data_IF_840584106901
#
_entry.id   IF_840584106901
#
_cell.length_a   1.000
_cell.length_b   1.000
_cell.length_c   1.000
_cell.angle_alpha   90.00
_cell.angle_beta   90.00
_cell.angle_gamma   90.00
#
_symmetry.space_group_name_H-M   'P 1'
#
loop_
_entity.id
_entity.type
_entity.pdbx_description
1 polymer ?
#
# COMPACT_ATOMS: atom_id res chain seq x y z
N UNK A 1 -23.43 -21.09 -72.04
CA UNK A 1 -23.59 -21.55 -70.76
C UNK A 1 -23.33 -20.60 -69.40
N UNK A 2 -25.23 -21.26 -69.39
CA UNK A 2 -25.87 -19.69 -68.24
C UNK A 2 -25.49 -20.32 -66.93
N UNK A 3 -24.23 -19.79 -66.13
CA UNK A 3 -23.78 -19.85 -65.17
C UNK A 3 -25.02 -19.65 -63.85
N UNK A 4 -25.23 -20.42 -63.34
CA UNK A 4 -26.38 -20.61 -61.56
C UNK A 4 -26.07 -20.22 -60.53
N UNK A 5 -26.52 -19.93 -59.92
CA UNK A 5 -26.62 -19.18 -58.19
C UNK A 5 -25.51 -21.03 -58.07
N UNK A 6 -24.06 -20.61 -56.96
CA UNK A 6 -23.86 -21.40 -56.41
C UNK A 6 -24.49 -22.20 -55.11
N UNK A 7 -26.07 -21.93 -54.64
CA UNK A 7 -26.65 -22.31 -53.51
C UNK A 7 -27.38 -23.84 -53.84
N UNK A 8 -27.06 -24.20 -53.30
CA UNK A 8 -27.86 -25.82 -53.41
C UNK A 8 -29.48 -25.66 -53.62
N UNK A 9 -29.64 -26.41 -54.97
CA UNK A 9 -31.33 -26.05 -54.83
C UNK A 9 -31.75 -25.27 -56.42
N UNK A 10 -30.87 -23.90 -56.43
CA UNK A 10 -31.59 -22.26 -56.45
C UNK A 10 -30.83 -22.90 -58.36
N UNK A 11 -32.12 -23.06 -59.54
CA UNK A 11 -32.03 -23.25 -60.78
C UNK A 11 -31.40 -21.25 -61.25
N UNK A 12 -31.91 -20.62 -60.73
CA UNK A 12 -31.72 -18.91 -61.43
C UNK A 12 -30.15 -18.56 -61.57
N UNK A 13 -30.54 -17.81 -62.65
CA UNK A 13 -29.36 -17.33 -63.14
C UNK A 13 -28.62 -16.55 -62.49
N UNK A 14 -27.23 -16.50 -62.14
CA UNK A 14 -26.27 -15.85 -61.68
C UNK A 14 -26.67 -14.20 -61.90
N UNK A 15 -26.46 -13.40 -61.21
CA UNK A 15 -26.43 -11.75 -60.77
C UNK A 15 -25.09 -11.10 -60.85
N UNK A 16 -24.75 -11.93 -59.31
CA UNK A 16 -23.56 -10.70 -58.74
C UNK A 16 -22.68 -11.83 -57.53
N UNK A 17 -21.18 -11.60 -57.68
CA UNK A 17 -20.50 -12.31 -56.72
C UNK A 17 -20.63 -11.45 -55.31
N UNK A 18 -20.80 -12.33 -54.12
CA UNK A 18 -20.59 -12.08 -52.91
C UNK A 18 -19.25 -11.97 -52.34
N UNK A 19 -18.16 -10.95 -51.98
CA UNK A 19 -17.31 -11.28 -51.82
C UNK A 19 -16.92 -11.57 -50.17
N UNK A 20 -18.14 -11.52 -49.37
CA UNK A 20 -18.42 -11.79 -48.12
C UNK A 20 -18.09 -13.85 -47.58
N UNK A 21 -19.13 -14.21 -48.71
CA UNK A 21 -19.28 -15.39 -48.75
C UNK A 21 -18.42 -16.16 -49.60
N UNK A 22 -17.83 -15.46 -50.66
CA UNK A 22 -17.32 -15.89 -51.29
C UNK A 22 -18.12 -16.61 -52.72
N UNK A 23 -18.96 -16.41 -52.57
CA UNK A 23 -20.17 -16.85 -53.53
C UNK A 23 -20.37 -16.24 -54.79
N UNK A 24 -21.00 -17.51 -55.95
CA UNK A 24 -21.32 -16.33 -57.13
C UNK A 24 -23.15 -16.33 -56.58
N UNK A 25 -24.19 -15.21 -56.30
CA UNK A 25 -25.27 -15.37 -56.24
C UNK A 25 -26.72 -14.74 -57.28
N UNK A 26 -27.83 -15.01 -57.31
CA UNK A 26 -28.73 -14.74 -57.91
C UNK A 26 -29.40 -13.51 -57.18
N UNK A 27 -29.80 -12.70 -57.73
CA UNK A 27 -30.31 -11.60 -57.22
C UNK A 27 -31.11 -11.40 -55.85
N UNK A 28 -32.08 -12.82 -55.61
CA UNK A 28 -32.71 -12.76 -54.18
C UNK A 28 -31.99 -13.28 -53.08
N UNK A 29 -30.89 -14.47 -53.57
CA UNK A 29 -30.18 -14.48 -52.55
C UNK A 29 -29.27 -13.39 -51.84
N UNK A 30 -28.86 -12.54 -52.65
CA UNK A 30 -27.94 -11.97 -52.77
C UNK A 30 -29.15 -10.29 -51.49
N UNK A 31 -30.10 -10.12 -52.00
CA UNK A 31 -30.95 -9.63 -51.22
C UNK A 31 -31.26 -9.96 -49.52
N UNK A 32 -31.74 -11.36 -49.82
CA UNK A 32 -31.79 -12.37 -48.74
C UNK A 32 -30.34 -12.06 -47.33
N UNK A 33 -29.32 -12.08 -48.41
CA UNK A 33 -27.87 -12.25 -47.48
C UNK A 33 -27.99 -10.68 -46.77
N UNK A 34 -28.00 -9.81 -47.87
CA UNK A 34 -28.24 -8.17 -47.26
C UNK A 34 -29.31 -8.23 -45.87
N UNK A 35 -30.54 -8.62 -46.23
CA UNK A 35 -31.96 -9.02 -45.43
C UNK A 35 -30.80 -9.63 -43.98
N UNK A 36 -30.40 -10.44 -44.41
CA UNK A 36 -29.47 -11.16 -42.86
C UNK A 36 -28.82 -10.70 -42.58
N UNK A 37 -27.70 -9.93 -42.95
CA UNK A 37 -26.83 -8.71 -42.51
C UNK A 37 -27.33 -7.40 -41.90
N UNK A 38 -28.70 -6.86 -42.31
CA UNK A 38 -29.00 -5.92 -42.18
C UNK A 38 -29.65 -6.14 -40.63
N UNK A 39 -30.15 -7.38 -40.31
CA UNK A 39 -31.26 -7.98 -38.98
C UNK A 39 -30.20 -7.86 -38.29
N UNK A 40 -28.72 -8.33 -38.17
CA UNK A 40 -27.50 -8.50 -37.21
C UNK A 40 -27.60 -7.44 -36.38
N UNK A 41 -27.98 -6.12 -37.40
CA UNK A 41 -27.56 -4.91 -36.39
C UNK A 41 -28.64 -4.25 -35.34
N UNK A 42 -29.12 -4.89 -35.52
CA UNK A 42 -30.99 -4.71 -34.46
C UNK A 42 -29.85 -5.22 -33.02
N UNK A 43 -29.86 -6.67 -32.71
CA UNK A 43 -29.14 -7.48 -31.53
C UNK A 43 -27.98 -5.96 -31.33
N UNK A 44 -27.04 -5.55 -32.11
CA UNK A 44 -26.04 -5.01 -31.96
C UNK A 44 -26.47 -3.44 -31.09
N UNK A 45 -27.61 -2.80 -31.75
CA UNK A 45 -27.97 -1.78 -31.45
C UNK A 45 -28.59 -1.61 -30.21
N UNK A 46 -29.47 -3.13 -29.65
CA UNK A 46 -29.98 -3.34 -28.84
C UNK A 46 -28.75 -3.17 -27.46
N UNK A 47 -27.56 -4.16 -27.38
CA UNK A 47 -26.14 -4.15 -26.93
C UNK A 47 -25.99 -2.69 -26.45
N UNK A 48 -25.59 -1.97 -27.01
CA UNK A 48 -25.35 -0.84 -27.42
C UNK A 48 -26.25 0.38 -26.66
N UNK A 49 -27.50 0.08 -26.66
CA UNK A 49 -28.11 0.58 -25.65
C UNK A 49 -28.38 0.38 -24.06
N UNK A 50 -27.83 -0.85 -24.02
CA UNK A 50 -27.71 -1.76 -22.45
C UNK A 50 -26.56 -1.01 -22.26
N UNK A 51 -25.52 -0.99 -22.75
CA UNK A 51 -24.29 -0.27 -22.40
C UNK A 51 -24.19 1.16 -22.21
N UNK A 52 -25.06 1.53 -22.81
CA UNK A 52 -25.56 3.47 -22.63
C UNK A 52 -26.59 3.51 -21.27
N UNK A 53 -27.83 2.61 -21.29
CA UNK A 53 -28.16 2.97 -19.46
C UNK A 53 -26.86 2.69 -18.45
N UNK A 54 -26.23 1.87 -18.47
CA UNK A 54 -25.90 1.11 -17.80
C UNK A 54 -24.62 2.36 -17.41
N UNK A 55 -23.66 3.13 -18.50
CA UNK A 55 -23.55 4.48 -18.21
C UNK A 55 -23.94 5.42 -17.61
N UNK A 56 -25.30 5.47 -18.04
CA UNK A 56 -26.02 6.64 -17.38
C UNK A 56 -26.18 6.50 -15.57
N UNK A 57 -26.13 5.00 -15.35
CA UNK A 57 -26.39 4.79 -13.69
C UNK A 57 -24.78 4.41 -13.08
N UNK A 58 -24.03 4.55 -13.79
CA UNK A 58 -22.88 5.06 -13.48
C UNK A 58 -22.87 6.34 -12.30
N UNK A 59 -22.48 6.25 -10.97
CA UNK A 59 -22.90 7.60 -10.43
C UNK A 59 -20.85 7.78 -9.87
N UNK A 60 -20.67 8.44 -11.12
CA UNK A 60 -19.29 9.01 -10.59
C UNK A 60 -18.96 9.40 -9.47
N UNK A 61 -19.63 10.22 -8.58
CA UNK A 61 -19.66 11.05 -7.48
C UNK A 61 -19.68 10.25 -6.53
N UNK A 62 -20.54 9.53 -6.62
CA UNK A 62 -20.76 7.99 -5.58
C UNK A 62 -19.08 7.42 -5.46
N UNK A 63 -18.53 6.90 -6.70
CA UNK A 63 -17.12 6.23 -6.39
C UNK A 63 -16.21 7.15 -6.25
N UNK A 64 -16.32 8.57 -6.34
CA UNK A 64 -14.95 9.08 -5.80
C UNK A 64 -15.12 10.00 -4.68
N UNK A 65 -16.83 9.88 -3.99
CA UNK A 65 -16.98 10.24 -3.06
C UNK A 65 -16.64 8.57 -1.56
N UNK A 66 -16.36 7.56 -2.09
CA UNK A 66 -15.98 5.99 -1.70
C UNK A 66 -14.53 6.24 -1.89
N UNK A 67 -14.18 6.56 -2.65
CA UNK A 67 -12.22 6.78 -2.82
C UNK A 67 -11.63 8.11 -1.97
N UNK A 68 -12.74 8.82 -1.86
CA UNK A 68 -11.85 9.64 -1.19
C UNK A 68 -12.29 9.31 0.81
N UNK A 69 -13.51 9.24 1.09
CA UNK A 69 -13.68 8.32 2.32
C UNK A 69 -12.61 7.20 3.16
N UNK A 70 -11.76 7.00 1.71
CA UNK A 70 -10.66 5.89 1.87
C UNK A 70 -9.64 6.22 1.86
N UNK A 71 -9.04 7.60 1.63
CA UNK A 71 -7.67 7.98 1.63
C UNK A 71 -8.11 8.48 3.07
N UNK A 72 -9.50 9.15 3.50
CA UNK A 72 -9.35 10.18 5.20
C UNK A 72 -8.94 8.93 5.94
N UNK A 73 -9.76 7.49 5.82
CA UNK A 73 -9.43 6.43 6.51
C UNK A 73 -7.98 5.79 6.81
N UNK A 74 -7.29 5.88 5.50
CA UNK A 74 -5.66 6.14 5.56
C UNK A 74 -4.72 7.04 5.91
N UNK A 75 -5.41 8.20 5.84
CA UNK A 75 -4.57 9.32 6.63
C UNK A 75 -4.64 9.13 7.89
N UNK A 76 -5.91 8.51 8.44
CA UNK A 76 -6.28 8.56 10.08
C UNK A 76 -5.79 7.54 10.48
N UNK A 77 -5.51 6.64 10.00
CA UNK A 77 -4.60 5.40 10.39
C UNK A 77 -2.87 6.09 10.56
N UNK A 78 -2.56 6.22 9.12
CA UNK A 78 -1.20 7.20 8.98
C UNK A 78 -0.57 7.79 10.62
N UNK A 79 -1.82 8.69 10.83
CA UNK A 79 -1.27 9.62 12.15
C UNK A 79 -1.64 8.45 13.30
N UNK A 80 -2.08 7.53 13.57
CA UNK A 80 -2.24 7.10 14.75
C UNK A 80 -1.12 6.34 14.49
N UNK A 81 -0.75 5.55 13.95
CA UNK A 81 1.01 4.87 14.00
C UNK A 81 1.99 5.75 14.12
N UNK A 82 1.95 7.28 13.39
CA UNK A 82 3.06 7.79 14.02
C UNK A 82 3.02 8.54 15.47
N UNK A 83 1.56 8.46 15.70
CA UNK A 83 1.78 9.05 17.50
C UNK A 83 2.09 7.73 18.24
N UNK A 84 1.33 6.34 17.95
CA UNK A 84 2.09 5.35 18.39
C UNK A 84 3.38 5.79 18.63
N UNK A 85 4.02 5.61 17.84
CA UNK A 85 5.78 5.40 17.33
C UNK A 85 6.41 6.44 17.98
N UNK A 86 5.72 7.61 17.90
CA UNK A 86 6.25 8.93 18.91
C UNK A 86 6.32 8.50 20.65
N UNK A 87 5.19 8.23 21.02
CA UNK A 87 5.00 7.60 22.45
C UNK A 87 5.54 7.04 22.51
N UNK A 88 5.88 5.83 22.17
CA UNK A 88 6.59 4.18 22.10
C UNK A 88 8.35 4.56 22.15
N UNK A 89 8.72 5.79 21.32
CA UNK A 89 10.25 5.82 21.40
C UNK A 89 10.61 7.11 22.43
N UNK A 90 9.47 8.19 23.43
CA UNK A 90 9.19 8.78 24.71
C UNK A 90 9.72 7.65 25.12
N UNK A 91 8.79 6.97 25.56
CA UNK A 91 8.82 5.79 27.36
C UNK A 91 9.98 5.09 26.71
N UNK A 92 10.85 4.49 25.79
CA UNK A 92 12.72 3.81 25.20
C UNK A 92 13.50 4.51 25.79
N UNK A 93 13.11 6.12 25.49
CA UNK A 93 14.35 7.41 26.01
C UNK A 93 13.98 7.59 27.59
N UNK A 94 13.25 7.58 28.00
CA UNK A 94 12.81 7.54 29.61
C UNK A 94 13.52 6.73 29.99
N UNK A 95 13.16 5.75 29.75
CA UNK A 95 13.89 3.89 30.41
C UNK A 95 15.10 4.41 30.52
N UNK A 96 16.20 4.59 29.34
CA UNK A 96 17.03 4.63 28.96
C UNK A 96 17.80 5.73 29.72
N UNK A 97 16.95 6.43 30.09
CA UNK A 97 17.89 7.41 30.89
C UNK A 97 17.41 7.38 32.19
N UNK A 98 16.52 6.79 32.51
CA UNK A 98 16.43 6.02 34.10
C UNK A 98 17.12 5.09 34.18
N UNK A 99 17.50 4.28 33.68
CA UNK A 99 18.71 3.17 33.96
C UNK A 99 19.80 4.06 34.08
N UNK A 100 20.59 4.54 32.99
CA UNK A 100 21.67 5.10 33.40
C UNK A 100 21.89 6.27 34.47
N UNK A 101 20.71 7.00 34.82
CA UNK A 101 20.36 7.85 35.84
C UNK A 101 20.96 6.54 37.31
N UNK A 102 20.53 5.41 37.18
CA UNK A 102 20.40 4.13 38.28
C UNK A 102 21.56 3.70 38.17
N UNK A 103 21.79 3.56 37.60
CA UNK A 103 23.63 3.04 37.03
C UNK A 103 24.55 4.27 38.06
N UNK A 104 24.47 5.43 37.64
CA UNK A 104 25.65 6.35 38.10
C UNK A 104 24.93 6.31 39.76
N UNK A 105 23.75 6.27 40.28
CA UNK A 105 23.48 6.18 41.53
C UNK A 105 24.45 5.03 42.74
N UNK A 106 23.82 3.79 41.92
CA UNK A 106 24.76 2.63 42.26
C UNK A 106 26.29 3.02 42.42
N UNK A 107 26.66 3.64 41.41
CA UNK A 107 28.29 3.67 41.37
C UNK A 107 28.52 4.52 42.68
N UNK A 108 27.82 5.89 42.19
CA UNK A 108 27.73 6.14 43.31
C UNK A 108 28.18 6.03 45.09
N UNK A 109 27.14 4.90 45.33
CA UNK A 109 26.61 4.47 46.94
C UNK A 109 27.49 3.18 47.12
N UNK A 110 28.48 2.37 45.44
CA UNK A 110 29.93 2.19 46.04
C UNK A 110 30.58 2.43 46.27
N UNK A 111 30.86 3.91 45.49
CA UNK A 111 31.84 4.88 46.24
C UNK A 111 31.97 5.30 47.95
N UNK A 112 30.90 5.53 48.34
CA UNK A 112 30.41 5.88 49.45
C UNK A 112 30.73 4.29 50.43
N UNK A 113 30.12 3.22 49.79
CA UNK A 113 30.50 2.20 51.01
C UNK A 113 31.57 2.14 51.10
N UNK A 114 33.05 2.20 50.06
CA UNK A 114 34.47 1.83 50.14
C UNK A 114 34.83 2.65 50.90
N UNK A 115 34.33 3.89 50.93
CA UNK A 115 35.15 5.45 52.19
C UNK A 115 34.68 5.09 53.17
N UNK A 116 33.51 4.42 53.57
CA UNK A 116 33.00 3.97 54.98
C UNK A 116 33.58 2.63 55.24
N UNK A 117 34.16 2.07 54.70
CA UNK A 117 35.16 0.35 54.66
C UNK A 117 36.17 1.33 55.23
N UNK A 118 36.58 2.32 54.30
CA UNK A 118 38.21 2.70 54.77
C UNK A 118 38.45 3.76 55.87
N UNK A 119 37.38 4.62 56.16
CA UNK A 119 37.41 5.36 57.59
C UNK A 119 37.49 4.45 58.65
N UNK A 120 36.61 3.14 58.21
CA UNK A 120 36.37 2.43 60.00
C UNK A 120 37.51 1.40 60.02
N UNK A 121 38.06 0.78 58.97
CA UNK A 121 39.54 0.19 59.25
C UNK A 121 40.67 1.08 59.60
N UNK A 122 40.80 1.98 59.35
CA UNK A 122 41.42 3.31 60.01
C UNK A 122 43.22 2.49 59.09
N UNK A 123 43.75 2.32 57.90
CA UNK A 123 44.28 1.83 57.41
C UNK A 123 43.77 2.37 55.58
N UNK A 124 44.20 3.60 55.75
CA UNK A 124 44.49 4.00 54.34
C UNK A 124 45.26 4.03 53.43
N UNK A 125 45.58 3.99 52.41
CA UNK A 125 46.79 3.72 51.40
C UNK A 125 46.20 5.09 50.35
N UNK A 126 47.80 5.30 50.05
CA UNK A 126 47.98 6.85 48.91
C UNK A 126 46.83 5.71 48.07
N UNK A 127 47.14 4.59 47.63
CA UNK A 127 46.73 4.15 46.36
C UNK A 127 45.24 4.09 46.10
N UNK A 128 44.45 3.55 47.46
CA UNK A 128 43.03 3.73 47.81
C UNK A 128 42.77 5.19 47.96
N UNK A 129 43.40 6.25 47.57
CA UNK A 129 42.79 7.64 47.77
C UNK A 129 43.25 8.13 46.06
N UNK A 130 43.84 7.59 45.20
CA UNK A 130 44.17 7.76 44.11
C UNK A 130 43.07 6.85 43.40
N UNK A 131 42.69 5.81 43.62
CA UNK A 131 41.77 5.21 42.97
C UNK A 131 40.31 6.02 43.61
N UNK A 132 39.98 6.02 44.34
CA UNK A 132 38.69 6.38 44.90
C UNK A 132 38.50 7.83 43.71
N UNK A 133 39.34 8.83 43.87
CA UNK A 133 39.74 10.06 43.03
C UNK A 133 39.46 9.56 41.80
N UNK A 134 39.87 9.19 40.99
CA UNK A 134 39.67 8.32 39.60
C UNK A 134 38.50 8.05 39.23
N UNK A 135 37.28 7.28 40.43
CA UNK A 135 36.23 6.95 40.16
C UNK A 135 35.70 8.10 40.50
N UNK A 136 35.87 9.16 40.70
CA UNK A 136 34.44 10.29 41.25
C UNK A 136 34.59 10.86 40.30
N UNK A 137 36.21 11.32 39.73
CA UNK A 137 35.96 12.06 38.61
C UNK A 137 35.39 11.19 37.15
N UNK A 138 35.62 10.08 36.85
CA UNK A 138 34.96 9.12 36.21
C UNK A 138 33.25 9.26 36.05
N UNK A 139 33.41 9.04 37.60
CA UNK A 139 31.61 9.23 38.02
C UNK A 139 30.85 10.85 37.34
N UNK A 140 32.03 11.73 37.46
CA UNK A 140 31.21 13.07 37.14
C UNK A 140 31.18 13.55 35.46
N UNK A 141 32.35 12.25 35.20
CA UNK A 141 32.18 13.17 33.45
C UNK A 141 31.28 12.12 32.84
N UNK A 142 31.45 10.87 33.58
CA UNK A 142 29.86 10.02 33.31
C UNK A 142 28.22 11.09 33.12
N UNK A 143 28.36 11.55 34.38
CA UNK A 143 27.13 12.16 34.97
C UNK A 143 27.00 13.21 33.36
N UNK A 144 28.17 14.26 33.46
CA UNK A 144 28.10 14.76 32.90
C UNK A 144 27.44 14.89 31.45
N UNK A 145 27.31 13.41 30.58
CA UNK A 145 27.05 12.76 29.44
C UNK A 145 26.23 12.52 29.61
N UNK A 146 25.00 12.37 30.51
CA UNK A 146 23.35 12.70 30.37
C UNK A 146 22.95 13.73 30.80
N UNK A 147 23.44 14.59 31.39
CA UNK A 147 22.60 16.42 30.97
C UNK A 147 22.71 16.71 29.68
#
# INVERSE_FOLDING_TARGET
>A
MSQTCSIEKCMRTLRGFCDCCQQYLCLQHLNEHNASLVSQLNPLNDEINVLGDRLKTLNIHKAVADSRQKLDEWRQDCYKKIDCLFEQKCQELDQLVEEKIRQQREELNRIYSKITELVNAQETTRQDIDLLTLNIRQLETNMNNIE
#
